data_IF_479965780341
#
_entry.id   IF_479965780341
#
_cell.length_a   1.000
_cell.length_b   1.000
_cell.length_c   1.000
_cell.angle_alpha   90.00
_cell.angle_beta   90.00
_cell.angle_gamma   90.00
#
_symmetry.space_group_name_H-M   'P 1'
#
loop_
_entity.id
_entity.type
_entity.pdbx_description
1 polymer ?
#
# COMPACT_ATOMS: atom_id res chain seq x y z
N UNK A 1 19.09 0.68 8.69
CA UNK A 1 18.92 1.07 9.82
C UNK A 1 17.31 1.34 10.69
N UNK A 2 17.41 0.44 11.51
CA UNK A 2 15.92 0.88 12.28
C UNK A 2 16.06 2.60 12.78
N UNK A 3 14.88 2.83 12.31
CA UNK A 3 14.44 4.21 12.56
C UNK A 3 13.43 3.95 13.96
N UNK A 4 13.41 4.82 15.31
CA UNK A 4 13.03 5.27 16.59
C UNK A 4 12.68 6.79 16.50
N UNK A 5 11.04 6.63 16.39
CA UNK A 5 10.74 8.30 16.52
C UNK A 5 9.60 8.31 18.20
N UNK A 6 10.56 8.87 18.84
CA UNK A 6 9.58 9.25 20.56
C UNK A 6 9.21 7.74 20.59
N UNK A 7 10.10 7.12 20.82
CA UNK A 7 10.08 5.42 21.34
C UNK A 7 9.31 4.76 20.53
N UNK A 8 9.13 5.03 19.32
CA UNK A 8 8.05 3.95 18.42
C UNK A 8 9.23 3.75 17.26
N UNK A 9 9.28 2.62 16.81
CA UNK A 9 9.89 2.08 15.36
C UNK A 9 8.67 2.44 14.35
N UNK A 10 9.54 3.21 13.63
CA UNK A 10 8.94 4.39 12.17
C UNK A 10 8.84 3.59 10.81
N UNK A 11 10.24 2.22 10.74
CA UNK A 11 10.76 2.00 9.71
C UNK A 11 12.28 1.36 9.56
N UNK A 12 12.55 1.55 8.42
CA UNK A 12 14.38 1.31 8.21
C UNK A 12 14.58 2.50 6.80
N UNK A 13 15.81 2.88 7.46
CA UNK A 13 16.53 3.63 6.25
C UNK A 13 17.81 3.93 6.25
N UNK A 14 18.53 3.95 5.18
CA UNK A 14 20.07 4.12 4.79
C UNK A 14 20.46 5.12 4.99
N UNK A 15 20.72 6.01 5.97
CA UNK A 15 21.28 7.08 6.61
C UNK A 15 22.60 7.36 6.34
N UNK A 16 23.52 8.60 5.02
CA UNK A 16 24.80 8.14 5.15
C UNK A 16 25.66 9.14 5.59
N UNK A 17 26.22 8.89 5.56
CA UNK A 17 27.33 9.56 7.18
C UNK A 17 29.05 10.40 6.00
N UNK A 18 28.65 11.87 5.49
CA UNK A 18 29.71 11.81 4.99
C UNK A 18 31.38 13.05 5.65
N UNK A 19 32.28 12.31 5.06
CA UNK A 19 33.14 14.10 6.19
C UNK A 19 32.83 15.05 5.72
N UNK A 20 32.83 16.00 6.85
CA UNK A 20 32.46 17.56 7.17
C UNK A 20 33.84 18.36 6.10
N UNK A 21 33.19 19.03 5.04
CA UNK A 21 33.90 19.86 4.37
C UNK A 21 34.79 20.26 5.38
N UNK A 22 36.72 20.30 5.20
CA UNK A 22 37.23 20.98 5.57
C UNK A 22 37.60 20.55 7.12
N UNK A 23 36.86 19.70 8.18
CA UNK A 23 37.25 18.90 9.18
C UNK A 23 37.08 17.42 8.66
N UNK A 24 37.67 16.62 8.69
CA UNK A 24 37.99 14.90 8.32
C UNK A 24 37.31 14.40 9.70
N UNK A 25 37.43 14.79 11.01
CA UNK A 25 37.39 14.19 12.29
C UNK A 25 35.76 14.45 12.88
N UNK A 26 35.08 14.81 11.76
CA UNK A 26 33.47 15.42 11.87
C UNK A 26 32.86 14.79 10.78
N UNK A 27 31.63 14.33 11.06
CA UNK A 27 30.45 13.52 10.14
C UNK A 27 29.12 14.28 10.24
N UNK A 28 28.52 14.58 9.34
CA UNK A 28 28.00 15.04 8.49
C UNK A 28 26.96 13.95 8.24
N UNK A 29 25.42 13.97 8.49
CA UNK A 29 24.61 13.20 8.54
C UNK A 29 23.73 13.36 7.27
N UNK A 30 23.91 13.00 6.52
CA UNK A 30 22.56 12.80 5.39
C UNK A 30 21.23 12.01 5.10
N UNK A 31 20.13 12.57 5.06
CA UNK A 31 19.36 11.59 5.24
C UNK A 31 18.00 12.10 4.22
N UNK A 32 17.82 10.70 3.27
CA UNK A 32 17.35 11.13 2.12
C UNK A 32 15.69 11.54 2.08
N UNK A 33 15.32 11.75 0.73
CA UNK A 33 13.67 12.51 1.21
C UNK A 33 12.63 11.48 1.78
N UNK A 34 12.55 10.14 1.23
CA UNK A 34 11.88 9.04 2.07
C UNK A 34 11.88 8.75 3.59
N UNK A 35 13.16 9.23 4.06
CA UNK A 35 13.47 10.08 5.78
C UNK A 35 12.45 10.80 6.49
N UNK A 36 12.22 11.76 5.57
CA UNK A 36 11.24 12.95 6.17
C UNK A 36 9.66 12.89 5.93
N UNK A 37 9.41 11.47 4.48
CA UNK A 37 8.20 10.83 4.22
C UNK A 37 7.87 10.27 5.57
N UNK A 38 8.85 9.28 6.11
CA UNK A 38 8.44 8.44 7.56
C UNK A 38 8.34 9.04 8.73
N UNK A 39 9.05 10.26 8.77
CA UNK A 39 8.39 11.29 10.42
C UNK A 39 7.50 11.90 10.09
N UNK A 40 6.63 11.95 9.27
CA UNK A 40 5.07 12.16 9.63
C UNK A 40 4.73 13.70 9.70
N UNK A 41 5.70 14.20 9.34
CA UNK A 41 5.79 16.00 9.80
C UNK A 41 4.38 16.29 9.34
N UNK A 42 4.14 17.79 9.98
CA UNK A 42 3.43 18.64 9.59
C UNK A 42 3.65 19.67 8.85
N UNK A 43 3.00 19.88 7.76
CA UNK A 43 4.03 21.23 6.70
C UNK A 43 3.59 22.15 7.49
N UNK A 44 2.28 22.45 7.46
CA UNK A 44 1.54 23.51 8.21
C UNK A 44 2.02 24.26 10.07
N UNK A 45 2.43 23.14 10.44
CA UNK A 45 2.79 23.39 11.78
C UNK A 45 4.53 23.73 11.54
N UNK A 46 5.44 22.94 10.90
CA UNK A 46 6.47 23.18 10.25
C UNK A 46 6.50 24.98 10.02
N UNK A 47 6.21 25.14 9.09
CA UNK A 47 5.48 26.84 8.89
C UNK A 47 5.68 27.30 9.43
N UNK A 48 4.54 27.22 10.58
CA UNK A 48 4.20 27.97 11.99
C UNK A 48 5.41 28.10 13.05
N UNK A 49 6.03 27.36 13.15
CA UNK A 49 7.00 27.47 14.10
C UNK A 49 8.40 27.70 13.52
N UNK A 50 8.46 27.33 12.04
CA UNK A 50 10.21 27.68 11.14
C UNK A 50 9.71 27.99 10.01
N UNK A 51 9.78 29.06 10.10
CA UNK A 51 9.20 29.78 8.45
C UNK A 51 10.22 29.46 7.40
N UNK A 52 11.39 29.10 7.67
CA UNK A 52 12.81 29.02 6.80
C UNK A 52 12.40 27.29 6.10
N UNK A 53 11.83 26.71 7.16
CA UNK A 53 11.86 25.41 6.82
C UNK A 53 10.65 24.85 5.91
N UNK A 54 10.80 24.12 4.53
CA UNK A 54 9.88 24.03 3.90
C UNK A 54 9.80 22.28 3.94
N UNK A 55 8.66 21.60 3.74
CA UNK A 55 8.55 19.69 4.29
C UNK A 55 8.83 19.43 2.51
N UNK A 56 8.19 20.05 1.29
CA UNK A 56 8.29 19.70 0.04
C UNK A 56 10.06 19.51 -0.68
N UNK A 57 10.69 20.54 -0.52
CA UNK A 57 12.21 19.83 -0.89
C UNK A 57 12.53 19.14 0.20
N UNK A 58 12.53 18.52 1.09
CA UNK A 58 13.13 17.81 2.07
C UNK A 58 12.60 16.50 1.75
N UNK A 59 11.49 16.46 1.03
CA UNK A 59 10.94 14.70 0.91
C UNK A 59 11.16 14.63 -0.55
N UNK A 60 11.52 15.80 -1.52
CA UNK A 60 12.30 15.92 -3.03
C UNK A 60 13.60 15.88 -2.93
N UNK A 61 14.26 16.30 -2.28
CA UNK A 61 15.75 15.76 -1.93
C UNK A 61 16.97 15.75 -0.74
N UNK A 62 16.18 15.17 -0.25
CA UNK A 62 16.78 14.96 1.32
C UNK A 62 17.31 16.15 2.30
N UNK A 63 17.97 15.79 2.86
CA UNK A 63 18.57 17.17 4.12
C UNK A 63 20.18 16.06 4.30
N UNK A 64 21.23 17.41 4.37
CA UNK A 64 22.41 16.81 4.84
C UNK A 64 22.80 17.94 5.47
N UNK A 65 23.16 17.28 6.76
CA UNK A 65 23.16 18.23 8.31
C UNK A 65 22.68 17.89 9.53
N UNK A 66 22.58 18.98 10.32
CA UNK A 66 22.05 18.29 11.79
C UNK A 66 20.59 18.51 11.88
N UNK A 67 20.09 17.76 11.67
CA UNK A 67 18.94 17.23 12.51
C UNK A 67 18.06 18.41 13.34
N UNK A 68 18.99 18.77 14.52
CA UNK A 68 18.27 19.41 15.65
C UNK A 68 18.81 20.34 14.77
N UNK A 69 19.52 21.21 14.51
CA UNK A 69 19.33 22.99 13.63
C UNK A 69 18.08 23.06 12.54
N UNK A 70 17.93 21.32 12.06
CA UNK A 70 16.56 22.21 11.45
C UNK A 70 15.23 21.83 11.85
N UNK A 71 15.32 20.99 13.13
CA UNK A 71 14.01 21.17 13.78
C UNK A 71 14.83 21.12 15.01
N UNK A 72 13.74 22.65 15.84
CA UNK A 72 14.42 22.89 16.95
C UNK A 72 13.73 22.05 17.89
N UNK A 73 14.59 22.15 18.96
CA UNK A 73 14.07 20.29 19.96
C UNK A 73 13.98 19.14 19.72
N UNK A 74 14.39 18.86 18.18
CA UNK A 74 14.95 17.45 17.35
C UNK A 74 16.23 17.14 17.99
N UNK A 75 16.06 15.48 19.18
CA UNK A 75 17.31 15.34 19.45
C UNK A 75 17.36 13.69 18.32
N UNK A 76 18.84 13.90 18.17
CA UNK A 76 19.42 12.45 17.54
C UNK A 76 20.22 11.59 17.79
N UNK A 77 20.19 10.26 18.34
CA UNK A 77 21.17 9.71 18.84
C UNK A 77 21.36 8.43 17.95
N UNK A 78 22.51 7.59 17.31
CA UNK A 78 22.92 7.07 16.37
C UNK A 78 23.52 5.62 17.57
N UNK A 79 23.11 4.36 17.53
CA UNK A 79 23.53 3.37 18.12
C UNK A 79 23.97 2.29 16.95
N UNK A 80 25.52 2.25 16.64
CA UNK A 80 26.36 1.72 15.86
C UNK A 80 26.09 -0.19 16.10
N UNK A 81 26.28 -0.22 17.43
CA UNK A 81 26.12 -1.70 17.92
C UNK A 81 24.91 -2.35 16.93
N UNK A 82 23.56 -1.47 17.90
CA UNK A 82 22.28 -1.54 17.24
C UNK A 82 21.93 -1.74 15.88
N UNK A 83 22.66 -0.84 15.03
CA UNK A 83 22.29 0.01 13.78
C UNK A 83 21.04 0.51 14.17
N UNK A 84 20.63 1.35 15.20
CA UNK A 84 19.66 2.03 15.32
C UNK A 84 19.66 3.29 15.72
N UNK A 85 18.76 4.04 14.61
CA UNK A 85 18.50 5.93 14.77
C UNK A 85 17.85 6.10 15.74
N UNK A 86 17.61 6.63 16.88
CA UNK A 86 16.76 7.12 17.85
C UNK A 86 16.35 8.36 17.64
N UNK A 87 15.54 8.80 17.61
CA UNK A 87 14.79 10.51 17.23
C UNK A 87 13.78 10.94 18.28
N UNK A 88 14.18 12.14 18.83
CA UNK A 88 12.75 12.84 19.72
C UNK A 88 12.47 14.24 19.04
N UNK A 89 10.95 14.28 18.77
CA UNK A 89 10.81 15.07 18.01
C UNK A 89 9.52 15.85 18.41
N UNK A 90 9.79 17.08 18.99
CA UNK A 90 8.50 17.66 19.28
C UNK A 90 6.82 17.24 18.62
N UNK A 91 6.06 16.77 19.86
CA UNK A 91 4.69 16.66 18.92
C UNK A 91 4.32 17.41 18.61
N UNK A 92 4.27 18.89 18.56
CA UNK A 92 3.92 20.05 17.87
C UNK A 92 4.54 19.90 16.75
N UNK A 93 5.56 19.55 16.12
CA UNK A 93 5.62 19.55 14.32
C UNK A 93 5.52 18.34 13.71
N UNK A 94 4.74 17.62 14.52
CA UNK A 94 4.00 16.26 13.95
C UNK A 94 2.52 15.94 13.43
N UNK A 95 2.30 15.66 12.31
CA UNK A 95 0.53 15.04 12.49
C UNK A 95 -0.01 14.54 13.88
N UNK A 96 -0.92 14.50 13.87
CA UNK A 96 -1.65 13.74 15.06
C UNK A 96 -2.21 12.66 14.28
N UNK A 97 -1.78 11.04 14.19
CA UNK A 97 -2.10 9.81 13.61
C UNK A 97 -2.68 9.27 14.79
N UNK A 98 -3.85 8.03 14.44
CA UNK A 98 -4.13 6.89 15.09
C UNK A 98 -2.97 6.16 14.84
N UNK A 99 -3.11 5.15 15.86
CA UNK A 99 -2.27 3.83 16.18
C UNK A 99 -2.22 3.22 14.93
N UNK A 100 -0.92 2.64 14.48
CA UNK A 100 -1.15 1.70 13.01
C UNK A 100 -1.24 2.92 11.60
N UNK A 101 -1.13 4.32 11.84
CA UNK A 101 -1.26 4.98 10.40
C UNK A 101 0.17 4.71 9.82
N UNK A 102 0.13 4.71 8.41
CA UNK A 102 1.12 4.66 7.42
C UNK A 102 0.50 5.71 6.76
N UNK A 103 1.60 6.78 6.23
CA UNK A 103 1.32 8.13 5.60
C UNK A 103 1.31 7.03 3.80
N UNK A 104 0.41 7.59 3.39
CA UNK A 104 -0.39 7.28 1.55
C UNK A 104 1.11 7.13 1.26
N UNK A 105 2.28 7.98 0.79
CA UNK A 105 3.45 8.36 0.47
C UNK A 105 4.37 7.32 0.27
N UNK A 106 4.18 6.28 1.50
CA UNK A 106 4.75 5.06 1.47
C UNK A 106 4.37 3.76 0.90
N UNK A 107 2.77 3.73 0.51
CA UNK A 107 2.30 3.21 -0.17
C UNK A 107 2.54 2.52 -1.49
N UNK A 108 2.82 1.31 -1.77
CA UNK A 108 3.80 0.95 -2.88
C UNK A 108 2.51 0.36 -3.83
N UNK A 109 2.13 0.87 -4.84
CA UNK A 109 1.64 0.09 -6.48
C UNK A 109 1.81 -1.41 -6.40
N UNK A 110 3.34 -1.83 -6.17
CA UNK A 110 3.33 -3.39 -6.18
C UNK A 110 4.19 -3.32 -7.68
N UNK A 111 4.81 -4.01 -8.14
CA UNK A 111 5.63 -4.74 -9.57
C UNK A 111 4.38 -4.78 -10.74
N UNK A 112 4.67 -4.70 -11.81
CA UNK A 112 3.99 -5.26 -13.21
C UNK A 112 4.43 -6.56 -12.88
N UNK A 113 3.25 -7.45 -12.99
CA UNK A 113 2.79 -8.96 -13.24
C UNK A 113 2.39 -9.32 -14.00
N UNK A 114 1.90 -10.27 -14.65
CA UNK A 114 0.93 -11.31 -14.81
C UNK A 114 0.79 -12.20 -13.92
N UNK A 115 -0.55 -12.41 -14.20
CA UNK A 115 -0.79 -13.94 -12.50
C UNK A 115 -1.92 -14.36 -13.13
N UNK A 116 -1.67 -15.94 -13.28
CA UNK A 116 -2.75 -16.59 -13.94
C UNK A 116 -2.83 -17.70 -12.87
N UNK A 117 -4.11 -18.17 -12.24
CA UNK A 117 -4.28 -18.76 -10.93
C UNK A 117 -5.49 -19.77 -11.67
N UNK A 118 -5.52 -21.28 -11.58
CA UNK A 118 -5.88 -22.40 -12.13
C UNK A 118 -6.83 -23.10 -10.96
N UNK A 119 -7.75 -23.49 -11.12
CA UNK A 119 -8.39 -24.88 -10.03
C UNK A 119 -8.77 -25.66 -11.14
N UNK A 120 -8.25 -27.22 -11.23
CA UNK A 120 -9.18 -27.91 -12.40
C UNK A 120 -9.66 -28.87 -11.41
N UNK A 121 -11.01 -29.57 -11.66
CA UNK A 121 -11.25 -30.44 -10.79
C UNK A 121 -11.98 -31.94 -11.98
N UNK A 122 -12.06 -32.98 -11.49
CA UNK A 122 -12.06 -34.02 -12.69
C UNK A 122 -12.87 -35.37 -11.99
N UNK A 123 -14.12 -35.40 -11.97
CA UNK A 123 -14.75 -36.71 -11.62
C UNK A 123 -15.72 -37.39 -12.67
N UNK A 124 -15.53 -38.80 -12.06
CA UNK A 124 -16.26 -39.85 -13.14
C UNK A 124 -17.67 -40.03 -11.73
N UNK A 125 -18.29 -40.15 -12.65
CA UNK A 125 -19.88 -40.89 -12.05
C UNK A 125 -20.07 -42.36 -13.03
N UNK A 126 -19.92 -43.13 -12.13
CA UNK A 126 -20.31 -44.72 -13.14
C UNK A 126 -21.76 -45.13 -12.17
N UNK A 127 -22.58 -45.29 -13.66
CA UNK A 127 -24.44 -46.09 -12.98
C UNK A 127 -24.56 -46.89 -14.09
N UNK A 128 -24.33 -48.35 -13.22
CA UNK A 128 -24.77 -49.64 -14.15
C UNK A 128 -23.52 -49.30 -15.30
N UNK A 129 -24.14 -49.71 -16.22
CA UNK A 129 -23.32 -49.80 -17.89
C UNK A 129 -22.77 -48.26 -18.13
N UNK A 130 -23.11 -46.69 -17.75
CA UNK A 130 -23.20 -45.87 -18.21
C UNK A 130 -21.98 -45.14 -17.21
N UNK A 131 -21.34 -44.61 -18.43
CA UNK A 131 -20.11 -43.79 -16.96
C UNK A 131 -19.84 -42.76 -17.70
N UNK A 132 -19.82 -41.34 -17.58
CA UNK A 132 -19.73 -39.65 -17.52
C UNK A 132 -18.72 -39.25 -16.72
N UNK A 133 -17.71 -38.95 -17.36
CA UNK A 133 -16.50 -38.49 -16.82
C UNK A 133 -17.02 -36.42 -16.78
N UNK A 134 -16.60 -35.85 -15.95
CA UNK A 134 -17.04 -34.14 -16.02
C UNK A 134 -15.73 -33.71 -15.70
N UNK A 135 -15.34 -32.31 -16.18
CA UNK A 135 -14.55 -31.90 -15.19
C UNK A 135 -14.40 -30.00 -15.68
N UNK A 136 -13.99 -29.31 -14.72
CA UNK A 136 -14.10 -28.50 -14.70
C UNK A 136 -12.55 -27.65 -14.45
N UNK A 137 -12.01 -26.37 -15.30
CA UNK A 137 -11.23 -25.29 -14.97
C UNK A 137 -11.74 -24.11 -14.63
N UNK A 138 -11.44 -23.66 -13.84
CA UNK A 138 -11.45 -22.25 -13.59
C UNK A 138 -10.54 -21.61 -13.59
N UNK A 139 -10.15 -20.75 -14.36
CA UNK A 139 -9.01 -19.37 -14.51
C UNK A 139 -9.68 -18.16 -14.06
N UNK A 140 -8.13 -17.38 -12.99
CA UNK A 140 -8.36 -16.14 -12.77
C UNK A 140 -6.82 -15.74 -12.99
N UNK A 141 -7.18 -15.09 -14.31
CA UNK A 141 -6.17 -14.19 -14.55
C UNK A 141 -6.10 -12.46 -13.90
N UNK A 142 -4.82 -11.90 -14.05
CA UNK A 142 -4.74 -10.65 -13.21
C UNK A 142 -3.24 -9.82 -14.50
N UNK A 143 -2.99 -8.72 -14.12
CA UNK A 143 -2.11 -7.93 -14.85
C UNK A 143 -2.51 -7.05 -13.51
N UNK A 144 -1.62 -6.77 -13.04
CA UNK A 144 -0.93 -5.63 -12.19
C UNK A 144 0.13 -4.50 -13.66
N UNK A 145 0.01 -3.18 -13.43
CA UNK A 145 0.31 -2.36 -14.09
C UNK A 145 0.41 -0.83 -13.44
N UNK A 146 1.62 -0.85 -12.80
CA UNK A 146 1.07 0.56 -11.76
C UNK A 146 0.42 0.54 -11.04
N UNK A 147 -0.44 1.33 -10.41
CA UNK A 147 -1.50 1.25 -9.38
C UNK A 147 -2.61 0.94 -10.44
N UNK A 148 -2.72 0.23 -11.26
CA UNK A 148 -4.01 -0.20 -12.28
C UNK A 148 -3.76 -1.86 -12.21
N UNK A 149 -4.70 -2.31 -11.74
CA UNK A 149 -5.37 -3.72 -11.38
C UNK A 149 -6.43 -4.29 -12.66
N UNK A 150 -6.02 -4.91 -13.32
CA UNK A 150 -6.82 -5.87 -14.74
C UNK A 150 -7.29 -7.10 -13.77
N UNK A 151 -8.52 -7.82 -14.03
CA UNK A 151 -9.03 -9.03 -13.17
C UNK A 151 -9.64 -9.32 -14.18
N UNK A 152 -9.46 -10.94 -14.77
CA UNK A 152 -10.80 -11.51 -15.48
C UNK A 152 -10.25 -13.09 -14.82
N UNK A 153 -12.07 -13.41 -14.50
CA UNK A 153 -12.45 -14.85 -13.92
C UNK A 153 -13.41 -15.37 -14.88
N UNK A 154 -13.11 -16.57 -14.89
CA UNK A 154 -13.64 -17.09 -16.25
C UNK A 154 -13.64 -18.94 -15.87
N UNK A 155 -14.34 -20.27 -16.44
CA UNK A 155 -14.63 -21.15 -16.38
C UNK A 155 -14.73 -21.85 -17.62
N UNK A 156 -14.06 -23.29 -17.44
CA UNK A 156 -14.56 -24.08 -18.89
C UNK A 156 -14.83 -25.35 -17.85
N UNK A 157 -16.27 -25.99 -18.19
CA UNK A 157 -16.65 -26.99 -18.09
C UNK A 157 -16.83 -28.49 -19.14
N UNK A 158 -16.87 -29.04 -18.70
CA UNK A 158 -16.62 -30.17 -19.87
C UNK A 158 -17.45 -31.80 -19.22
N UNK A 159 -18.09 -32.06 -20.49
CA UNK A 159 -18.81 -33.47 -19.94
C UNK A 159 -18.97 -34.28 -20.58
N UNK A 160 -18.59 -35.50 -20.51
CA UNK A 160 -17.87 -36.70 -21.53
C UNK A 160 -19.89 -37.00 -22.15
N UNK A 161 -19.38 -36.73 -23.52
CA UNK A 161 -21.08 -36.66 -24.07
C UNK A 161 -21.54 -35.62 -24.65
N UNK A 162 -21.02 -34.64 -24.33
CA UNK A 162 -21.45 -32.98 -24.83
C UNK A 162 -20.46 -32.69 -25.64
N UNK A 163 -20.67 -31.77 -26.87
CA UNK A 163 -19.16 -31.54 -27.73
C UNK A 163 -18.96 -29.96 -27.17
N UNK A 164 -17.64 -30.41 -26.14
CA UNK A 164 -16.55 -28.96 -25.69
C UNK A 164 -16.97 -28.08 -24.96
N UNK A 165 -16.02 -27.86 -23.93
CA UNK A 165 -16.23 -26.98 -22.66
C UNK A 165 -15.78 -25.29 -23.09
N UNK A 166 -17.26 -24.46 -23.44
CA UNK A 166 -16.39 -23.14 -23.81
C UNK A 166 -16.20 -22.43 -22.97
N UNK A 167 -15.47 -21.54 -22.92
CA UNK A 167 -14.82 -20.39 -21.64
C UNK A 167 -15.62 -19.14 -21.72
N UNK A 168 -16.44 -19.27 -20.20
CA UNK A 168 -17.08 -18.83 -19.99
C UNK A 168 -16.38 -17.92 -19.02
N UNK A 169 -16.20 -16.57 -19.63
CA UNK A 169 -16.01 -15.57 -18.50
C UNK A 169 -17.20 -14.76 -17.54
N UNK A 170 -16.61 -14.87 -16.60
CA UNK A 170 -17.95 -14.82 -15.32
C UNK A 170 -17.80 -13.23 -14.84
N UNK A 171 -16.36 -13.00 -14.96
CA UNK A 171 -16.28 -11.52 -14.48
C UNK A 171 -15.11 -10.80 -14.75
N UNK A 172 -14.77 -9.76 -15.72
CA UNK A 172 -13.61 -8.66 -15.86
C UNK A 172 -13.64 -7.49 -16.04
N UNK A 173 -12.56 -7.00 -15.22
CA UNK A 173 -12.60 -5.43 -14.67
C UNK A 173 -11.57 -5.10 -14.59
N UNK A 174 -11.38 -3.85 -14.75
CA UNK A 174 -10.30 -2.53 -14.20
C UNK A 174 -10.31 -2.55 -13.08
N UNK A 175 -9.36 -2.23 -11.93
CA UNK A 175 -9.62 -1.23 -10.21
C UNK A 175 -8.18 -0.59 -10.15
N UNK A 176 -8.64 0.19 -9.50
CA UNK A 176 -7.25 1.02 -9.32
C UNK A 176 -7.84 2.14 -7.80
N UNK A 177 -6.84 2.51 -6.95
CA UNK A 177 -7.13 3.36 -5.82
C UNK A 177 -6.76 4.35 -5.91
N UNK A 178 -7.56 5.37 -5.26
CA UNK A 178 -7.10 6.62 -5.25
C UNK A 178 -6.84 6.98 -3.92
N UNK A 179 -6.19 6.88 -3.59
CA UNK A 179 -5.62 7.65 -2.19
C UNK A 179 -5.99 8.84 -1.66
N UNK A 180 -5.72 9.90 -2.57
CA UNK A 180 -6.63 11.51 -2.26
C UNK A 180 -7.95 11.13 -2.13
N UNK A 181 -8.87 10.09 -1.87
CA UNK A 181 -10.03 9.96 -1.50
C UNK A 181 -10.07 8.58 -0.68
N UNK A 182 -9.29 8.43 -0.50
CA UNK A 182 -9.66 6.71 0.56
C UNK A 182 -10.61 6.30 -0.52
N UNK A 183 -10.25 5.92 -1.48
CA UNK A 183 -11.68 5.19 -1.98
C UNK A 183 -11.02 4.47 -3.54
N UNK A 184 -11.85 3.17 -3.85
CA UNK A 184 -11.52 2.65 -5.03
C UNK A 184 -12.32 2.32 -6.19
N UNK A 185 -11.67 2.70 -7.14
CA UNK A 185 -12.33 3.14 -8.45
C UNK A 185 -12.26 1.58 -9.77
N UNK A 186 -13.30 1.14 -9.88
CA UNK A 186 -13.76 0.08 -10.35
C UNK A 186 -14.37 0.54 -12.08
N UNK A 187 -13.92 -0.26 -13.29
CA UNK A 187 -14.29 -0.27 -14.42
C UNK A 187 -14.80 -1.57 -15.04
N UNK A 188 -15.45 -2.07 -15.51
CA UNK A 188 -16.24 -3.22 -15.82
C UNK A 188 -17.32 -3.69 -14.97
N UNK A 189 -17.35 -4.78 -14.81
CA UNK A 189 -18.43 -5.62 -13.83
C UNK A 189 -17.98 -5.45 -12.52
N UNK A 190 -18.49 -4.91 -11.82
CA UNK A 190 -18.84 -4.41 -10.66
C UNK A 190 -20.04 -5.13 -9.54
N UNK A 191 -20.16 -5.42 -8.20
CA UNK A 191 -21.57 -5.44 -7.58
C UNK A 191 -21.22 -4.56 -6.47
N UNK A 192 -22.37 -4.04 -5.52
CA UNK A 192 -23.08 -2.85 -5.19
C UNK A 192 -22.69 -3.61 -3.53
N UNK A 193 -22.54 -2.93 -2.70
CA UNK A 193 -21.75 -3.01 -0.89
C UNK A 193 -22.84 -4.05 -0.56
N UNK A 194 -24.51 -3.88 -0.73
CA UNK A 194 -25.60 -4.16 -0.08
C UNK A 194 -25.97 -4.06 1.32
N UNK A 195 -25.21 -2.74 1.74
CA UNK A 195 -25.47 -2.37 2.93
C UNK A 195 -26.83 -1.03 3.54
N UNK A 196 -27.64 -0.62 2.25
CA UNK A 196 -28.83 0.24 2.23
C UNK A 196 -29.92 -0.69 1.53
N UNK A 197 -29.34 -0.82 0.49
CA UNK A 197 -30.16 -1.81 -0.91
C UNK A 197 -29.94 -3.00 -1.04
N UNK A 198 -30.30 -3.79 -2.07
CA UNK A 198 -29.77 -4.96 -2.59
C UNK A 198 -29.06 -5.07 -3.40
N UNK A 199 -27.72 -6.19 -3.10
CA UNK A 199 -26.76 -6.03 -3.82
C UNK A 199 -26.91 -6.47 -5.61
N UNK A 200 -26.84 -5.07 -6.23
CA UNK A 200 -26.76 -5.73 -7.54
C UNK A 200 -25.65 -5.89 -8.35
N UNK A 201 -25.65 -6.98 -9.43
CA UNK A 201 -24.23 -6.53 -10.11
C UNK A 201 -24.77 -6.32 -12.10
N UNK A 202 -23.78 -5.19 -11.67
CA UNK A 202 -23.44 -4.36 -12.90
C UNK A 202 -22.39 -4.15 -14.16
N UNK A 203 -22.46 -3.95 -15.20
CA UNK A 203 -21.46 -3.14 -15.71
C UNK A 203 -21.11 -1.73 -16.21
N UNK A 204 -20.18 -1.36 -15.15
CA UNK A 204 -20.22 0.33 -15.23
C UNK A 204 -19.22 0.69 -14.75
N UNK A 205 -18.75 2.03 -14.24
CA UNK A 205 -18.04 2.26 -13.27
C UNK A 205 -18.58 2.46 -11.82
N UNK A 206 -17.76 2.24 -11.07
CA UNK A 206 -18.07 2.18 -9.46
C UNK A 206 -16.73 3.20 -8.62
N UNK A 207 -17.09 3.93 -8.26
CA UNK A 207 -15.97 4.67 -7.31
C UNK A 207 -17.15 4.11 -5.68
N UNK A 208 -16.18 3.81 -4.74
CA UNK A 208 -16.61 4.04 -3.44
C UNK A 208 -15.37 4.15 -2.56
N UNK A 209 -15.66 4.45 -1.40
CA UNK A 209 -14.69 4.58 0.36
C UNK A 209 -14.34 3.19 0.57
N UNK A 210 -13.38 3.14 0.51
CA UNK A 210 -12.70 1.47 1.47
C UNK A 210 -11.94 1.32 2.32
N UNK A 211 -12.35 1.23 3.46
CA UNK A 211 -12.09 1.00 4.86
C UNK A 211 -10.80 0.71 5.07
N UNK A 212 -10.30 -0.25 4.19
CA UNK A 212 -9.49 -0.94 4.66
C UNK A 212 -7.71 0.09 4.02
N UNK A 213 -8.40 1.14 3.89
CA UNK A 213 -7.59 2.43 3.50
C UNK A 213 -7.37 3.18 4.95
N UNK A 214 -8.24 2.86 5.78
CA UNK A 214 -7.87 3.48 7.36
C UNK A 214 -7.05 2.74 8.05
N UNK A 215 -6.27 3.33 9.02
CA UNK A 215 -5.70 2.54 10.36
C UNK A 215 -6.73 1.62 11.16
N UNK A 216 -6.27 0.81 11.81
CA UNK A 216 -7.21 -0.37 12.18
C UNK A 216 -8.05 0.43 13.54
N UNK A 217 -7.24 1.12 14.13
CA UNK A 217 -8.24 1.91 14.81
C UNK A 217 -9.18 2.49 14.90
N UNK A 218 -9.28 3.20 13.23
CA UNK A 218 -10.62 4.19 12.90
C UNK A 218 -11.66 3.19 12.09
N UNK A 219 -11.27 1.74 12.02
CA UNK A 219 -12.12 1.03 11.30
C UNK A 219 -12.82 0.09 12.34
N UNK A 220 -14.30 0.41 11.46
CA UNK A 220 -15.56 -0.51 12.13
C UNK A 220 -16.02 0.80 13.14
N UNK A 221 -17.24 -0.08 14.33
CA UNK A 221 -17.30 1.07 15.35
C UNK A 221 -17.01 1.11 16.52
N UNK A 222 -16.79 2.17 16.78
CA UNK A 222 -16.24 2.27 18.28
C UNK A 222 -16.95 3.39 19.16
N UNK A 223 -17.84 3.75 20.25
CA UNK A 223 -18.48 4.35 21.14
C UNK A 223 -17.43 5.46 21.27
#
# INVERSE_FOLDING_TARGET
>A
MAIELNGQRIGNEKIQFKAQPGNNLQTLSCYPGSFFSLLNLSAEKLLAQIPAVQLAPLVQEGYCGSLSELLPGATVSFDVGEQKLTLTIPQLLLNRTPRGYVNPELWEDGLTALIVNYNANVYQSRQRENSNTYGYLGLRNGLNFGPWRVRNNGSINWSSGESGGDYKSTSSYISRDVTALQSQLILGDAFTSGELFDGIRFRGARLYSDDRMLPDALRGYAP
#
